data_IF_409469281306
#
_entry.id   IF_409469281306
#
_cell.length_a   1.000
_cell.length_b   1.000
_cell.length_c   1.000
_cell.angle_alpha   90.00
_cell.angle_beta   90.00
_cell.angle_gamma   90.00
#
_symmetry.space_group_name_H-M   'P 1'
#
loop_
_entity.id
_entity.type
_entity.pdbx_description
1 polymer ?
#
# COMPACT_ATOMS: atom_id res chain seq x y z
N UNK A 1 74.27 7.54 -47.54
CA UNK A 1 74.14 8.37 -46.62
C UNK A 1 72.40 8.38 -46.85
N UNK A 2 72.51 7.58 -45.19
CA UNK A 2 70.88 7.89 -44.90
C UNK A 2 70.29 8.34 -43.67
N UNK A 3 69.13 9.42 -44.03
CA UNK A 3 68.75 10.65 -43.05
C UNK A 3 67.85 9.85 -42.24
N UNK A 4 68.38 9.32 -40.81
CA UNK A 4 66.85 9.43 -39.85
C UNK A 4 66.29 10.28 -39.66
N UNK A 5 65.16 10.19 -39.92
CA UNK A 5 63.96 11.36 -39.61
C UNK A 5 63.26 10.97 -38.25
N UNK A 6 63.69 11.28 -37.28
CA UNK A 6 62.76 10.84 -35.92
C UNK A 6 61.90 11.74 -35.97
N UNK A 7 60.64 11.37 -36.14
CA UNK A 7 59.34 11.92 -35.53
C UNK A 7 59.08 11.76 -34.27
N UNK A 8 58.99 13.07 -33.73
CA UNK A 8 58.50 12.90 -32.31
C UNK A 8 56.55 13.29 -31.93
N UNK A 9 56.63 11.98 -31.59
CA UNK A 9 55.00 11.99 -31.16
C UNK A 9 54.93 12.87 -30.01
N UNK A 10 54.02 14.05 -29.87
CA UNK A 10 53.73 14.83 -29.07
C UNK A 10 52.30 14.12 -28.21
N UNK A 11 52.59 13.44 -27.32
CA UNK A 11 51.45 13.27 -26.94
C UNK A 11 50.79 14.30 -25.63
N UNK A 12 49.17 14.67 -26.34
CA UNK A 12 49.02 16.11 -25.80
C UNK A 12 47.99 15.14 -24.71
N UNK A 13 48.55 15.06 -23.65
CA UNK A 13 47.78 15.08 -22.32
C UNK A 13 46.28 16.09 -22.06
N UNK A 14 44.98 15.68 -22.62
CA UNK A 14 44.06 16.36 -22.36
C UNK A 14 43.75 16.15 -21.28
N UNK A 15 43.69 16.76 -19.96
CA UNK A 15 42.80 16.92 -18.70
C UNK A 15 41.48 16.24 -19.39
N UNK A 16 41.17 15.09 -18.57
CA UNK A 16 39.70 14.84 -18.50
C UNK A 16 39.06 15.93 -17.73
N UNK A 17 38.02 16.81 -18.11
CA UNK A 17 37.26 17.52 -17.11
C UNK A 17 36.54 16.43 -16.33
N UNK A 18 36.66 15.50 -15.31
CA UNK A 18 35.67 14.86 -14.86
C UNK A 18 34.64 16.20 -14.71
N UNK A 19 33.93 16.14 -15.16
CA UNK A 19 32.11 16.43 -15.08
C UNK A 19 31.78 15.78 -13.58
N UNK A 20 31.80 16.33 -12.66
CA UNK A 20 31.04 16.00 -11.23
C UNK A 20 29.78 15.75 -11.37
N UNK A 21 29.08 14.50 -11.78
CA UNK A 21 28.16 14.04 -12.17
C UNK A 21 27.27 14.93 -11.20
N UNK A 22 26.26 15.34 -11.48
CA UNK A 22 25.17 16.36 -10.71
C UNK A 22 24.52 15.69 -9.97
N UNK A 23 25.12 15.49 -8.43
CA UNK A 23 24.65 14.29 -7.32
C UNK A 23 23.15 14.93 -7.75
N UNK A 24 22.10 13.70 -7.73
CA UNK A 24 20.87 13.94 -8.07
C UNK A 24 20.53 13.94 -6.82
N UNK A 25 19.88 15.08 -6.90
CA UNK A 25 19.15 15.87 -5.65
C UNK A 25 17.56 15.37 -5.30
N UNK A 26 17.83 13.80 -4.53
CA UNK A 26 17.31 13.36 -3.57
C UNK A 26 15.78 13.79 -3.60
N UNK A 27 14.95 13.77 -4.44
CA UNK A 27 13.55 14.51 -3.92
C UNK A 27 13.14 14.66 -2.44
N UNK A 28 12.93 15.71 -2.41
CA UNK A 28 13.07 15.72 -0.66
C UNK A 28 11.44 15.05 -0.05
N UNK A 29 11.42 14.07 0.16
CA UNK A 29 10.01 13.10 0.34
C UNK A 29 9.63 13.92 1.84
N UNK A 30 8.32 14.73 1.74
CA UNK A 30 7.54 14.95 2.80
C UNK A 30 6.74 14.28 3.23
N UNK A 31 6.23 14.13 4.36
CA UNK A 31 5.21 13.26 5.53
C UNK A 31 4.21 14.00 6.12
N UNK A 32 3.22 13.47 5.93
CA UNK A 32 2.12 14.14 6.39
C UNK A 32 2.14 13.40 7.89
N UNK A 33 2.17 12.36 8.56
CA UNK A 33 1.78 11.27 9.30
C UNK A 33 2.88 12.09 10.78
N UNK A 34 3.49 12.75 10.54
CA UNK A 34 4.32 13.02 11.89
C UNK A 34 3.81 14.72 12.10
N UNK A 35 2.87 15.45 11.35
CA UNK A 35 2.92 16.89 11.81
C UNK A 35 1.78 17.35 11.08
N UNK A 36 0.65 16.28 10.39
CA UNK A 36 -0.48 17.08 9.75
C UNK A 36 -0.43 18.04 9.06
N UNK A 37 1.30 18.46 8.79
CA UNK A 37 1.46 19.47 7.23
C UNK A 37 2.49 18.53 6.90
N UNK A 38 3.16 19.04 5.49
CA UNK A 38 4.34 18.56 4.85
C UNK A 38 5.15 18.66 5.70
N UNK A 39 6.21 17.68 5.81
CA UNK A 39 7.38 17.67 7.01
C UNK A 39 8.65 16.67 6.40
N UNK A 40 9.61 17.74 6.00
CA UNK A 40 10.54 16.76 5.43
C UNK A 40 10.87 15.11 6.73
N UNK A 41 11.10 14.05 5.73
CA UNK A 41 11.51 13.07 6.69
C UNK A 41 12.48 13.26 7.23
N UNK A 42 13.24 13.57 6.10
CA UNK A 42 14.98 13.69 7.28
C UNK A 42 14.86 14.72 9.06
N UNK A 43 13.63 15.32 8.17
CA UNK A 43 13.51 16.59 9.87
C UNK A 43 12.61 16.39 10.92
N UNK A 44 11.54 14.71 10.37
CA UNK A 44 10.83 14.08 11.82
C UNK A 44 12.34 13.13 12.60
N UNK A 45 11.91 13.38 13.62
CA UNK A 45 12.25 12.61 14.89
C UNK A 45 11.99 11.14 15.01
N UNK A 46 10.59 10.62 14.14
CA UNK A 46 10.03 9.95 14.44
C UNK A 46 10.21 8.63 13.20
N UNK A 47 9.95 7.31 13.69
CA UNK A 47 10.26 6.18 13.00
C UNK A 47 9.28 6.25 12.01
N UNK A 48 9.59 6.76 10.41
CA UNK A 48 8.68 6.57 9.44
C UNK A 48 8.94 5.63 8.24
N UNK A 49 8.11 5.26 7.97
CA UNK A 49 8.41 4.01 6.16
C UNK A 49 7.38 5.00 5.70
N UNK A 50 7.71 5.10 4.54
CA UNK A 50 6.76 5.71 3.49
C UNK A 50 6.82 4.98 1.83
N UNK A 51 5.63 4.29 1.57
CA UNK A 51 5.57 3.43 0.64
C UNK A 51 4.70 4.11 -0.26
N UNK A 52 5.39 4.27 -1.60
CA UNK A 52 4.83 5.16 -2.97
C UNK A 52 3.85 3.53 -3.71
N UNK A 53 3.56 4.13 -4.83
CA UNK A 53 3.03 3.65 -6.47
C UNK A 53 4.33 3.01 -6.46
N UNK A 54 5.35 3.04 -6.77
CA UNK A 54 6.67 2.39 -7.30
C UNK A 54 6.75 1.08 -6.57
N UNK A 55 6.08 1.10 -5.15
CA UNK A 55 6.95 0.03 -4.05
C UNK A 55 5.86 -0.46 -3.82
N UNK A 56 4.70 -0.40 -4.76
CA UNK A 56 3.42 -0.95 -4.95
C UNK A 56 3.54 -2.55 -5.72
N UNK A 57 3.78 -1.48 -7.21
CA UNK A 57 4.13 -2.37 -8.58
C UNK A 57 5.50 -3.07 -8.42
N UNK A 58 6.69 -2.80 -7.58
CA UNK A 58 7.84 -3.49 -7.46
C UNK A 58 7.16 -4.95 -6.60
N UNK A 59 6.18 -4.52 -5.81
CA UNK A 59 5.72 -6.10 -5.02
C UNK A 59 4.62 -6.43 -5.62
N UNK A 60 4.40 -6.61 -6.38
CA UNK A 60 2.99 -6.67 -7.36
C UNK A 60 1.76 -6.55 -6.35
N UNK A 61 1.42 -5.82 -5.78
CA UNK A 61 0.86 -5.43 -4.59
C UNK A 61 -0.80 -5.03 -5.33
N UNK A 62 -1.88 -5.53 -5.01
CA UNK A 62 -3.02 -5.31 -5.27
C UNK A 62 -3.76 -4.37 -4.17
N UNK A 63 -3.51 -4.92 -3.00
CA UNK A 63 -4.39 -4.53 -1.36
C UNK A 63 -3.17 -3.89 -0.66
N UNK A 64 -4.11 -2.68 0.13
CA UNK A 64 -3.48 -2.24 1.18
C UNK A 64 -2.59 -3.03 1.80
N UNK A 65 -3.13 -4.30 2.64
CA UNK A 65 -2.85 -4.73 3.37
C UNK A 65 -1.52 -5.96 2.57
N UNK A 66 -1.55 -5.95 1.42
CA UNK A 66 -0.39 -6.86 0.48
C UNK A 66 1.02 -5.80 0.97
N UNK A 67 0.97 -4.24 1.15
CA UNK A 67 2.29 -4.00 1.35
C UNK A 67 2.67 -3.70 2.80
N UNK A 68 1.39 -3.31 3.60
CA UNK A 68 1.52 -3.00 5.14
C UNK A 68 2.56 -4.71 5.88
N UNK A 69 1.42 -5.64 5.09
CA UNK A 69 2.71 -6.73 5.91
C UNK A 69 3.92 -7.05 5.94
N UNK A 70 4.68 -6.04 4.64
CA UNK A 70 5.95 -5.97 4.42
C UNK A 70 6.67 -5.14 5.47
N UNK A 71 5.70 -4.18 6.36
CA UNK A 71 6.75 -2.87 6.91
C UNK A 71 7.34 -3.82 8.42
N UNK A 72 8.54 -3.15 8.74
CA UNK A 72 8.83 -3.43 9.57
C UNK A 72 8.16 -2.92 11.28
N UNK A 73 8.02 -3.85 12.26
CA UNK A 73 7.14 -3.67 12.85
C UNK A 73 5.58 -3.42 12.91
N UNK A 74 4.92 -3.85 11.66
CA UNK A 74 3.70 -3.69 11.55
C UNK A 74 3.00 -5.23 11.42
N UNK A 75 2.01 -5.79 12.43
CA UNK A 75 1.60 -7.24 12.82
C UNK A 75 0.41 -7.10 11.74
N UNK A 76 0.10 -8.50 10.80
CA UNK A 76 -1.21 -8.54 10.12
C UNK A 76 -1.85 -9.25 10.87
N UNK A 77 -3.27 -8.97 11.69
CA UNK A 77 -4.11 -10.40 11.75
C UNK A 77 -5.34 -10.04 11.02
N UNK A 78 -5.33 -11.34 10.02
CA UNK A 78 -6.37 -11.77 9.31
C UNK A 78 -7.27 -12.69 9.14
N UNK A 79 -8.64 -13.02 9.32
CA UNK A 79 -9.36 -13.88 9.55
C UNK A 79 -9.67 -14.56 8.70
N UNK A 80 -9.51 -14.71 7.64
CA UNK A 80 -9.69 -15.26 6.67
C UNK A 80 -8.80 -14.98 4.93
N UNK A 81 -9.31 -16.13 4.43
CA UNK A 81 -8.64 -14.92 2.84
C UNK A 81 -9.50 -13.58 2.71
N UNK A 82 -8.76 -13.06 1.46
CA UNK A 82 -8.77 -11.67 0.82
C UNK A 82 -10.26 -10.99 0.96
N UNK A 83 -10.44 -9.72 1.57
CA UNK A 83 -11.73 -9.25 1.72
C UNK A 83 -12.46 -9.44 2.93
N UNK A 84 -11.68 -10.42 3.75
CA UNK A 84 -12.44 -10.38 5.18
C UNK A 84 -12.23 -9.78 6.05
N UNK A 85 -12.52 -9.21 7.38
CA UNK A 85 -11.52 -8.72 8.21
C UNK A 85 -10.13 -8.90 8.64
N UNK A 86 -9.47 -7.81 7.94
CA UNK A 86 -7.81 -7.31 8.26
C UNK A 86 -7.68 -6.51 9.02
N UNK A 87 -7.29 -6.37 10.01
CA UNK A 87 -6.64 -5.57 10.69
C UNK A 87 -4.96 -5.17 11.07
N UNK A 88 -4.58 -4.35 11.63
CA UNK A 88 -2.99 -4.12 11.29
C UNK A 88 -3.05 -3.39 12.91
N UNK A 89 -1.86 -3.98 13.49
CA UNK A 89 -0.94 -3.67 14.66
C UNK A 89 0.68 -2.72 14.66
N UNK A 90 0.89 -1.89 15.11
CA UNK A 90 1.79 -1.05 15.04
C UNK A 90 2.59 -1.43 16.28
N UNK A 91 4.04 -2.05 16.35
CA UNK A 91 4.81 -2.26 17.14
C UNK A 91 4.55 -3.06 18.42
N UNK A 92 3.48 -4.08 17.91
CA UNK A 92 2.06 -4.93 18.96
C UNK A 92 1.86 -4.11 19.74
N UNK A 93 1.37 -3.43 19.62
CA UNK A 93 -0.09 -2.69 19.88
C UNK A 93 -1.06 -3.18 19.78
N UNK A 94 -2.38 -3.00 20.15
CA UNK A 94 -3.52 -3.67 19.94
C UNK A 94 -4.07 -2.93 18.60
N UNK A 95 -5.02 -3.58 18.38
CA UNK A 95 -5.78 -3.05 16.72
C UNK A 95 -5.97 -1.73 16.69
N UNK A 96 -6.92 -1.69 17.75
CA UNK A 96 -7.62 -0.23 17.76
C UNK A 96 -6.76 0.91 18.83
N UNK A 97 -5.09 0.33 18.98
CA UNK A 97 -4.08 1.78 18.88
C UNK A 97 -3.40 2.29 18.02
N UNK A 98 -4.04 1.69 17.02
CA UNK A 98 -3.29 2.15 15.70
C UNK A 98 -4.47 2.80 14.81
N UNK A 99 -3.93 4.49 14.63
CA UNK A 99 -4.98 5.57 13.70
C UNK A 99 -4.56 5.00 12.65
N UNK A 100 -5.80 4.94 11.65
CA UNK A 100 -5.77 5.14 10.75
C UNK A 100 -6.48 6.50 9.93
N UNK A 101 -5.63 7.17 9.26
CA UNK A 101 -6.12 8.62 8.62
C UNK A 101 -5.59 8.33 6.96
N UNK A 102 -6.71 8.65 6.20
CA UNK A 102 -7.18 8.80 4.72
C UNK A 102 -7.18 10.00 4.80
N UNK A 103 -6.37 11.05 4.11
CA UNK A 103 -6.35 12.27 3.53
C UNK A 103 -6.51 13.28 4.74
N UNK A 104 -6.29 13.16 5.59
CA UNK A 104 -6.35 13.92 6.68
C UNK A 104 -7.67 13.74 7.56
N UNK A 105 -8.48 12.86 7.16
CA UNK A 105 -9.68 12.23 8.15
C UNK A 105 -8.74 10.91 8.83
N UNK A 106 -9.34 10.99 9.69
CA UNK A 106 -9.27 9.76 11.02
C UNK A 106 -10.74 8.91 10.80
N UNK A 107 -10.27 7.92 10.05
CA UNK A 107 -11.47 6.07 9.80
C UNK A 107 -11.72 4.97 11.07
N UNK A 108 -10.88 5.36 11.89
CA UNK A 108 -11.22 4.29 13.24
C UNK A 108 -12.40 4.35 13.46
N UNK A 109 -13.26 2.95 13.33
CA UNK A 109 -14.55 2.63 13.61
C UNK A 109 -14.61 3.17 15.48
N UNK A 110 -15.62 3.45 15.89
CA UNK A 110 -16.22 4.11 17.00
C UNK A 110 -16.43 2.85 17.94
N UNK A 111 -16.65 1.26 17.08
CA UNK A 111 -16.71 0.53 18.24
C UNK A 111 -15.28 0.33 18.44
N UNK A 112 -14.69 0.37 18.69
CA UNK A 112 -12.85 0.13 19.76
C UNK A 112 -12.42 -1.19 18.98
N UNK A 113 -12.70 -1.56 17.19
CA UNK A 113 -12.07 -2.58 16.53
C UNK A 113 -11.47 -1.76 15.85
N UNK A 114 -10.23 -2.02 15.16
CA UNK A 114 -8.91 -1.92 14.30
C UNK A 114 -9.85 -1.26 13.20
N UNK A 115 -9.54 -0.55 12.26
CA UNK A 115 -9.77 -0.37 11.16
C UNK A 115 -9.63 -1.94 10.41
N UNK A 116 -10.31 -1.83 9.43
CA UNK A 116 -10.78 -3.05 7.95
C UNK A 116 -10.05 -3.36 6.93
N UNK A 117 -8.56 -3.59 6.70
CA UNK A 117 -8.23 -3.30 5.44
C UNK A 117 -8.45 -4.32 4.10
N UNK A 118 -9.63 -5.41 4.83
CA UNK A 118 -9.80 -6.29 4.04
C UNK A 118 -9.91 -6.01 2.49
N UNK A 119 -10.63 -5.10 2.21
CA UNK A 119 -11.37 -4.84 0.80
C UNK A 119 -10.27 -3.46 0.07
N UNK A 120 -9.95 -2.40 1.04
CA UNK A 120 -8.99 -1.47 0.54
C UNK A 120 -7.99 -1.96 -0.40
N UNK A 121 -8.48 -1.67 -1.84
CA UNK A 121 -7.38 -1.42 -2.98
C UNK A 121 -6.52 -0.39 -2.68
N UNK A 122 -5.45 -0.84 -3.43
CA UNK A 122 -4.15 -0.16 -4.01
C UNK A 122 -4.43 1.55 -5.48
N UNK A 123 -5.64 0.42 -5.94
CA UNK A 123 -5.98 1.34 -7.47
C UNK A 123 -5.87 2.97 -7.06
N UNK A 124 -6.41 3.59 -5.78
CA UNK A 124 -6.28 4.82 -5.79
C UNK A 124 -5.97 5.63 -4.71
N UNK A 125 -4.74 4.83 -4.51
CA UNK A 125 -3.72 4.95 -3.40
C UNK A 125 -2.37 5.69 -4.07
N UNK A 126 -1.78 7.23 -3.67
CA UNK A 126 -0.69 7.22 -4.02
C UNK A 126 0.39 7.04 -3.28
N UNK A 127 -0.02 6.98 -1.92
CA UNK A 127 1.15 6.95 -0.83
C UNK A 127 0.87 6.46 0.32
N UNK A 128 1.30 5.59 1.14
CA UNK A 128 1.42 5.30 2.72
C UNK A 128 2.28 5.63 3.08
N UNK A 129 2.33 6.19 5.00
CA UNK A 129 2.97 6.37 5.44
C UNK A 129 3.03 5.49 6.65
N UNK A 130 4.07 4.87 7.16
CA UNK A 130 3.48 4.23 8.64
C UNK A 130 4.40 4.77 9.72
N UNK A 131 4.18 5.75 10.54
CA UNK A 131 4.87 6.16 11.39
C UNK A 131 4.61 5.71 12.72
N UNK A 132 5.87 5.27 13.59
CA UNK A 132 5.57 4.16 14.74
C UNK A 132 6.00 4.72 15.93
N UNK A 133 5.33 4.82 17.11
CA UNK A 133 5.73 5.18 18.27
C UNK A 133 4.08 5.85 18.51
N UNK A 134 4.13 6.33 19.83
CA UNK A 134 2.89 7.45 20.47
C UNK A 134 2.88 8.31 19.53
N UNK A 135 1.35 8.81 19.12
CA UNK A 135 1.33 10.24 18.47
C UNK A 135 -0.08 10.51 18.83
N UNK A 136 -0.37 10.39 19.83
CA UNK A 136 -1.83 10.74 20.35
C UNK A 136 -2.10 12.22 20.66
N UNK A 137 -1.08 13.45 20.72
CA UNK A 137 -0.63 14.47 21.31
C UNK A 137 -1.82 14.78 19.46
N UNK A 138 -1.18 14.27 18.59
CA UNK A 138 -1.73 14.59 17.11
C UNK A 138 -3.02 13.88 16.70
N UNK A 139 -2.99 12.79 16.92
CA UNK A 139 -3.74 11.79 15.77
C UNK A 139 -5.12 11.46 17.00
N UNK A 140 -5.15 11.77 18.36
CA UNK A 140 -6.08 11.26 19.33
C UNK A 140 -5.86 9.79 19.90
N UNK A 141 -7.00 9.18 20.70
CA UNK A 141 -6.16 8.04 21.67
C UNK A 141 -5.64 6.88 20.81
N UNK A 142 -6.11 6.93 19.62
CA UNK A 142 -6.14 5.43 18.90
C UNK A 142 -4.54 5.54 18.08
N UNK A 143 -4.13 6.58 18.61
CA UNK A 143 -2.88 6.56 18.52
C UNK A 143 -1.49 6.22 19.00
N UNK A 144 -1.81 5.49 20.05
CA UNK A 144 -0.87 4.73 20.50
C UNK A 144 0.13 4.25 20.41
N UNK A 145 0.20 3.24 19.41
CA UNK A 145 0.55 2.38 18.92
C UNK A 145 1.58 2.69 17.65
N UNK A 146 1.05 3.49 16.98
CA UNK A 146 1.46 4.51 15.74
C UNK A 146 0.17 4.82 14.70
N UNK A 147 0.63 5.42 13.93
CA UNK A 147 -0.43 6.10 12.76
C UNK A 147 0.05 5.19 11.57
N UNK A 148 -1.40 4.57 10.70
CA UNK A 148 -0.94 4.31 9.20
C UNK A 148 -2.04 5.71 8.01
N UNK A 149 -1.17 6.75 7.47
CA UNK A 149 -1.87 7.87 6.74
C UNK A 149 -1.61 7.33 5.37
N UNK A 150 -2.64 7.44 4.58
CA UNK A 150 -2.86 7.34 3.43
C UNK A 150 -3.03 8.22 2.73
N UNK A 151 -2.47 9.11 1.79
CA UNK A 151 -2.85 9.61 0.59
C UNK A 151 -3.35 9.19 -0.62
N UNK A 152 -4.79 9.49 -1.08
CA UNK A 152 -5.17 9.04 -2.71
C UNK A 152 -4.89 10.01 -3.49
N UNK A 153 -4.51 9.27 -4.65
CA UNK A 153 -4.50 9.91 -5.81
C UNK A 153 -5.18 11.14 -6.01
N UNK A 154 -4.70 12.50 -6.17
CA UNK A 154 -5.54 13.69 -6.47
C UNK A 154 -4.74 14.59 -7.28
N UNK A 155 -5.40 15.56 -7.77
CA UNK A 155 -4.24 16.67 -8.67
C UNK A 155 -3.60 17.06 -8.05
N UNK A 156 -3.20 17.39 -6.51
CA UNK A 156 -2.74 18.09 -5.59
C UNK A 156 -1.05 17.70 -6.09
N UNK A 157 -0.86 16.57 -6.35
CA UNK A 157 0.89 16.23 -6.49
C UNK A 157 1.36 15.95 -7.58
N UNK A 158 0.32 16.29 -8.82
CA UNK A 158 0.60 16.17 -10.24
C UNK A 158 0.61 17.48 -11.12
N UNK A 159 1.42 17.80 -11.14
CA UNK A 159 1.71 19.23 -11.54
C UNK A 159 1.56 19.46 -13.40
N UNK A 160 -0.13 18.63 -13.49
CA UNK A 160 -0.78 18.44 -14.63
C UNK A 160 -2.14 18.80 -14.85
N UNK A 161 -2.43 19.66 -15.94
CA UNK A 161 -3.77 20.01 -15.73
C UNK A 161 -4.91 19.01 -16.27
N UNK A 162 -4.41 17.44 -16.73
CA UNK A 162 -4.99 16.58 -17.27
C UNK A 162 -4.21 15.20 -16.73
N UNK A 163 -4.45 14.06 -16.14
CA UNK A 163 -3.80 12.85 -15.69
C UNK A 163 -4.92 11.96 -16.21
N UNK A 164 -4.57 10.66 -16.24
CA UNK A 164 -5.47 9.21 -16.87
C UNK A 164 -4.13 8.28 -16.00
N UNK A 165 -4.81 8.25 -15.22
CA UNK A 165 -3.78 6.22 -14.74
C UNK A 165 -4.96 5.46 -14.79
N UNK A 166 -4.59 4.50 -15.27
CA UNK A 166 -5.03 3.11 -15.81
C UNK A 166 -4.62 2.26 -15.09
N UNK A 167 -5.19 0.99 -14.56
CA UNK A 167 -4.67 -0.46 -14.54
C UNK A 167 -5.84 -1.45 -14.69
N UNK A 168 -4.98 -2.56 -14.90
CA UNK A 168 -5.92 -3.99 -15.22
C UNK A 168 -5.19 -4.98 -15.21
N UNK A 169 -5.75 -5.94 -13.90
CA UNK A 169 -4.94 -7.16 -13.28
C UNK A 169 -5.94 -8.25 -13.47
N UNK A 170 -5.15 -9.58 -13.89
CA UNK A 170 -6.07 -11.02 -13.71
C UNK A 170 -5.48 -11.48 -12.72
N UNK A 171 -6.00 -12.39 -12.10
CA UNK A 171 -5.32 -13.34 -11.27
C UNK A 171 -6.33 -14.60 -11.04
N UNK A 172 -5.75 -15.47 -10.35
CA UNK A 172 -5.90 -16.59 -9.71
C UNK A 172 -7.57 -16.47 -9.62
N UNK A 173 -8.26 -17.93 -9.72
CA UNK A 173 -10.17 -17.98 -9.34
C UNK A 173 -10.86 -16.62 -10.07
N UNK A 174 -10.08 -16.67 -11.41
CA UNK A 174 -11.49 -15.84 -12.01
C UNK A 174 -10.92 -14.67 -11.65
N UNK A 175 -10.11 -14.23 -11.12
CA UNK A 175 -9.75 -12.46 -10.45
C UNK A 175 -9.51 -11.45 -11.67
N UNK A 176 -10.35 -10.64 -11.53
CA UNK A 176 -10.13 -9.31 -12.24
C UNK A 176 -10.70 -8.20 -11.67
N UNK A 177 -9.75 -7.22 -12.05
CA UNK A 177 -8.96 -6.19 -11.56
C UNK A 177 -9.11 -5.00 -12.92
N UNK A 178 -10.04 -3.96 -12.60
CA UNK A 178 -9.76 -2.72 -13.63
C UNK A 178 -10.11 -1.61 -12.76
N UNK A 179 -9.38 -0.53 -12.74
CA UNK A 179 -9.48 0.97 -12.39
C UNK A 179 -9.23 1.99 -13.28
N UNK A 180 -9.57 3.22 -12.98
CA UNK A 180 -9.49 4.52 -13.59
C UNK A 180 -9.51 5.15 -12.85
N UNK A 181 -8.34 6.43 -12.95
CA UNK A 181 -8.05 7.67 -12.30
C UNK A 181 -7.93 8.70 -13.01
N UNK A 182 -8.80 10.01 -13.22
CA UNK A 182 -8.44 10.94 -13.71
C UNK A 182 -8.58 11.53 -12.73
N UNK A 183 -7.45 12.62 -12.90
CA UNK A 183 -7.11 13.61 -11.63
C UNK A 183 -5.93 14.88 -12.88
N UNK A 184 -6.03 15.74 -12.07
CA UNK A 184 -5.55 17.25 -13.01
C UNK A 184 -5.44 18.34 -11.73
N UNK A 185 -4.86 19.36 -12.21
CA UNK A 185 -4.74 20.62 -11.28
C UNK A 185 -4.85 21.76 -12.96
N UNK A 186 -5.69 22.84 -12.38
CA UNK A 186 -5.47 23.88 -12.82
C UNK A 186 -5.80 25.42 -12.44
N UNK A 187 -5.39 26.35 -12.40
CA UNK A 187 -5.69 27.47 -11.62
C UNK A 187 -5.76 27.21 -10.47
N UNK A 188 -4.96 26.51 -9.55
CA UNK A 188 -4.95 26.80 -8.40
C UNK A 188 -6.72 25.67 -7.60
N UNK A 189 -7.34 24.92 -8.82
CA UNK A 189 -8.42 23.85 -8.93
C UNK A 189 -7.69 22.39 -9.09
N UNK A 190 -7.85 21.57 -7.63
CA UNK A 190 -8.11 20.18 -8.20
C UNK A 190 -8.98 19.09 -7.94
N UNK A 191 -8.57 18.21 -8.90
CA UNK A 191 -10.04 17.26 -9.02
C UNK A 191 -9.11 15.74 -9.07
N UNK A 192 -9.99 15.01 -8.50
CA UNK A 192 -9.41 13.28 -8.95
C UNK A 192 -10.97 13.02 -9.40
N UNK A 193 -11.54 11.97 -9.85
CA UNK A 193 -12.54 11.42 -9.95
C UNK A 193 -11.53 9.80 -10.09
N UNK A 194 -12.10 8.56 -9.47
CA UNK A 194 -11.63 7.03 -9.68
C UNK A 194 -13.21 6.22 -9.78
N UNK A 195 -12.79 5.42 -10.60
CA UNK A 195 -13.55 4.00 -10.08
C UNK A 195 -13.02 3.28 -10.64
N UNK A 196 -13.32 2.00 -9.64
CA UNK A 196 -12.92 0.89 -9.95
C UNK A 196 -13.75 -0.40 -10.01
N UNK A 197 -13.24 -1.69 -10.44
CA UNK A 197 -14.19 -2.46 -10.74
C UNK A 197 -13.27 -3.83 -10.29
N UNK A 198 -13.50 -5.13 -8.90
CA UNK A 198 -12.84 -6.40 -8.60
C UNK A 198 -13.80 -7.51 -8.81
N UNK A 199 -13.55 -8.06 -9.42
CA UNK A 199 -14.15 -9.62 -9.60
C UNK A 199 -12.97 -10.35 -9.12
N UNK A 200 -14.21 -11.64 -8.43
CA UNK A 200 -13.10 -12.56 -8.06
C UNK A 200 -14.46 -14.33 -7.78
N UNK A 201 -13.71 -15.10 -8.20
CA UNK A 201 -14.74 -16.08 -7.39
C UNK A 201 -14.45 -16.73 -6.26
N UNK A 202 -12.93 -16.36 -5.39
CA UNK A 202 -12.91 -16.17 -4.35
C UNK A 202 -12.31 -18.18 -4.00
N UNK A 203 -12.25 -18.57 -3.28
CA UNK A 203 -12.03 -19.45 -2.52
C UNK A 203 -12.45 -20.32 -1.38
N UNK A 204 -13.33 -20.94 -1.79
CA UNK A 204 -14.02 -21.75 -0.36
C UNK A 204 -13.26 -22.41 0.69
N UNK A 205 -13.05 -21.60 2.01
CA UNK A 205 -12.28 -22.05 2.74
C UNK A 205 -13.20 -22.99 3.95
N UNK A 206 -14.06 -23.57 3.24
CA UNK A 206 -15.41 -24.58 4.23
C UNK A 206 -14.93 -26.38 3.06
N UNK A 207 -13.81 -27.45 3.41
CA UNK A 207 -14.01 -28.03 3.17
C UNK A 207 -15.63 -29.00 3.21
N UNK A 208 -15.94 -29.32 2.55
CA UNK A 208 -17.65 -30.45 2.21
C UNK A 208 -16.89 -31.69 2.40
N UNK A 209 -16.83 -31.45 4.13
CA UNK A 209 -16.97 -32.83 4.43
C UNK A 209 -18.16 -33.15 5.58
N UNK A 210 -18.27 -34.36 5.03
CA UNK A 210 -19.25 -35.11 5.66
C UNK A 210 -19.02 -35.86 7.05
N UNK A 211 -19.40 -35.15 7.95
CA UNK A 211 -18.87 -36.10 9.35
C UNK A 211 -19.96 -36.92 9.45
N UNK A 212 -19.86 -38.26 9.88
CA UNK A 212 -20.22 -39.07 10.26
C UNK A 212 -20.15 -39.42 11.60
N UNK A 213 -21.49 -39.51 12.46
CA UNK A 213 -20.79 -40.02 13.98
C UNK A 213 -21.66 -41.39 13.78
N UNK A 214 -21.60 -42.25 14.89
CA UNK A 214 -22.66 -43.20 15.67
C UNK A 214 -22.44 -42.81 16.95
N UNK A 215 -23.85 -42.99 17.29
CA UNK A 215 -23.67 -42.34 18.49
C UNK A 215 -24.15 -44.28 19.64
N UNK A 216 -23.64 -44.39 20.65
CA UNK A 216 -23.20 -45.63 21.79
C UNK A 216 -24.39 -46.43 21.49
N UNK A 217 -25.95 -45.82 21.46
CA UNK A 217 -27.17 -46.62 20.68
C UNK A 217 -26.89 -47.27 19.64
N UNK A 218 -26.14 -47.16 18.76
CA UNK A 218 -25.54 -47.70 17.35
C UNK A 218 -26.87 -46.69 16.49
N UNK A 219 -27.00 -45.38 16.56
CA UNK A 219 -27.84 -44.57 15.40
C UNK A 219 -26.91 -43.78 14.67
N UNK A 220 -26.64 -43.78 13.49
CA UNK A 220 -25.77 -42.83 12.72
C UNK A 220 -26.50 -41.86 12.18
N UNK A 221 -25.84 -40.83 12.75
CA UNK A 221 -25.62 -39.17 12.42
C UNK A 221 -24.67 -38.93 10.79
N UNK A 222 -25.37 -38.58 10.30
CA UNK A 222 -24.62 -37.78 9.23
C UNK A 222 -24.75 -35.85 9.10
N UNK A 223 -23.56 -35.37 9.88
CA UNK A 223 -23.81 -33.67 9.82
C UNK A 223 -23.25 -33.40 8.59
N UNK A 224 -23.05 -32.35 7.88
CA UNK A 224 -22.30 -31.94 6.81
C UNK A 224 -23.83 -32.15 5.74
N UNK A 225 -24.16 -31.09 5.28
CA UNK A 225 -24.48 -31.27 3.61
C UNK A 225 -23.75 -30.40 3.32
N UNK A 226 -23.49 -30.34 1.91
CA UNK A 226 -23.12 -29.56 0.81
C UNK A 226 -23.13 -28.09 1.16
N UNK A 227 -22.23 -26.91 1.89
CA UNK A 227 -23.07 -25.85 1.75
C UNK A 227 -23.04 -25.64 0.60
N UNK A 228 -23.93 -24.75 0.31
CA UNK A 228 -24.43 -24.70 -0.93
C UNK A 228 -23.33 -23.77 -1.80
N UNK A 229 -22.80 -23.65 -2.37
CA UNK A 229 -21.46 -22.70 -3.28
C UNK A 229 -21.73 -21.36 -2.73
N UNK A 230 -21.03 -20.96 -1.77
CA UNK A 230 -21.50 -19.39 -1.37
C UNK A 230 -20.97 -18.85 -2.68
N UNK A 231 -21.84 -18.58 -3.87
CA UNK A 231 -21.40 -17.37 -5.04
C UNK A 231 -21.61 -15.73 -3.38
N UNK A 232 -20.53 -15.73 -3.19
CA UNK A 232 -20.17 -13.97 -2.87
C UNK A 232 -19.94 -13.25 -4.14
N UNK A 233 -21.34 -13.23 -4.60
CA UNK A 233 -21.36 -12.37 -5.51
C UNK A 233 -21.82 -10.87 -4.94
N UNK A 234 -20.61 -10.18 -4.65
CA UNK A 234 -20.81 -8.63 -4.27
C UNK A 234 -20.90 -8.03 -5.90
N UNK A 235 -21.59 -7.42 -6.23
CA UNK A 235 -22.05 -6.72 -7.01
C UNK A 235 -21.72 -5.13 -6.74
#
# INVERSE_FOLDING_TARGET
MKKNVITSAILLAIPALAVAEDVAKLDVINVYSASATPTSLHQTASSVTVLTEKDFAQRGATYVSDVLKTVPGVTMMAYGGRGTLTNFSVRGSETNHTAVIIDGVKVNPATGYGYDFGGLSLSNIERIEVLRGEQSALWGSDAMGGVIYITTKSGLYKDKPFNVDFDFGTGSHRTRDASVTVSGQNNGFYYAVHGDSHRTHGISAISSNTFHYTAENGTQFTTGGALEKDKFHRD
#
